data_IF_071622357354
#
_entry.id   IF_071622357354
#
_cell.length_a   1.000
_cell.length_b   1.000
_cell.length_c   1.000
_cell.angle_alpha   90.00
_cell.angle_beta   90.00
_cell.angle_gamma   90.00
#
_symmetry.space_group_name_H-M   'P 1'
#
loop_
_entity.id
_entity.type
_entity.pdbx_description
1 polymer ?
#
# COMPACT_ATOMS: atom_id res chain seq x y z
N UNK A 1 1.74 39.36 -36.53
CA UNK A 1 1.60 39.42 -35.07
C UNK A 1 0.29 39.40 -34.66
N UNK A 2 0.34 38.44 -33.28
CA UNK A 2 -0.95 38.34 -32.53
C UNK A 2 -1.04 38.53 -31.01
N UNK A 3 -2.15 39.39 -30.86
CA UNK A 3 -2.15 40.12 -29.03
C UNK A 3 -2.57 38.64 -28.20
N UNK A 4 -1.50 38.63 -27.35
CA UNK A 4 -2.27 37.95 -26.55
C UNK A 4 -4.68 37.93 -25.93
N UNK A 5 -4.95 37.25 -25.57
CA UNK A 5 -6.01 37.79 -25.06
C UNK A 5 -5.95 37.42 -23.72
N UNK A 6 -5.17 36.74 -23.37
CA UNK A 6 -4.93 36.68 -21.45
C UNK A 6 -4.70 37.64 -20.85
N UNK A 7 -3.20 37.73 -21.65
CA UNK A 7 -2.14 39.26 -21.03
C UNK A 7 -1.74 39.67 -21.55
N UNK A 8 -2.25 40.28 -22.87
CA UNK A 8 -2.05 41.63 -23.97
C UNK A 8 -0.70 41.71 -24.22
N UNK A 9 0.09 40.84 -24.33
CA UNK A 9 1.25 40.94 -24.74
C UNK A 9 1.43 39.95 -26.31
N UNK A 10 2.19 41.34 -27.25
CA UNK A 10 2.15 40.53 -28.91
C UNK A 10 3.26 39.73 -28.92
N UNK A 11 2.92 38.44 -29.46
CA UNK A 11 3.72 37.67 -30.15
C UNK A 11 3.72 37.53 -31.81
N UNK A 12 4.62 36.02 -32.03
CA UNK A 12 4.88 36.12 -33.73
C UNK A 12 3.75 35.69 -33.87
N UNK A 13 3.58 36.12 -35.25
CA UNK A 13 2.10 35.34 -35.74
C UNK A 13 2.36 33.68 -35.51
N UNK A 14 2.93 32.95 -36.23
CA UNK A 14 3.29 31.31 -36.35
C UNK A 14 3.50 31.42 -34.62
N UNK A 15 3.34 32.27 -33.59
CA UNK A 15 3.44 31.45 -31.81
C UNK A 15 1.77 30.58 -32.04
N UNK A 16 2.27 29.34 -31.39
CA UNK A 16 1.02 28.45 -30.97
C UNK A 16 0.59 29.11 -29.40
N UNK A 17 1.50 29.06 -28.61
CA UNK A 17 2.00 29.60 -26.99
C UNK A 17 1.92 31.20 -26.78
N UNK A 18 1.90 31.93 -26.05
CA UNK A 18 1.78 33.21 -25.39
C UNK A 18 3.78 32.68 -24.59
N UNK A 19 4.62 33.41 -24.96
CA UNK A 19 5.79 33.38 -24.63
C UNK A 19 5.96 34.39 -22.74
N UNK A 20 4.86 35.07 -22.60
CA UNK A 20 4.90 35.06 -21.17
C UNK A 20 3.89 34.27 -20.35
N UNK A 21 2.67 34.55 -20.56
CA UNK A 21 1.80 33.65 -19.66
C UNK A 21 1.08 32.34 -20.33
N UNK A 22 2.13 31.61 -21.07
CA UNK A 22 1.61 30.36 -21.63
C UNK A 22 0.17 29.73 -21.85
N UNK A 23 0.18 30.55 -22.12
CA UNK A 23 -1.63 29.79 -23.02
C UNK A 23 -1.74 30.07 -24.39
N UNK A 24 -2.48 29.67 -24.83
CA UNK A 24 -2.65 28.82 -26.41
C UNK A 24 -2.92 30.36 -26.79
N UNK A 25 -2.48 31.08 -28.49
CA UNK A 25 -3.18 32.27 -28.81
C UNK A 25 -3.97 31.79 -29.74
N UNK A 26 -4.32 30.30 -29.96
CA UNK A 26 -5.74 29.87 -30.89
C UNK A 26 -6.22 29.22 -30.29
N UNK A 27 -7.84 28.83 -29.90
CA UNK A 27 -8.65 27.79 -29.59
C UNK A 27 -8.66 26.79 -31.02
N UNK A 28 -7.62 25.96 -31.26
CA UNK A 28 -8.13 25.14 -32.24
C UNK A 28 -9.22 23.76 -31.75
N UNK A 29 -10.02 23.75 -32.17
CA UNK A 29 -11.18 22.84 -32.07
C UNK A 29 -10.58 21.40 -32.04
N UNK A 30 -9.92 20.52 -31.40
CA UNK A 30 -9.14 19.49 -31.32
C UNK A 30 -10.26 18.58 -31.07
N UNK A 31 -10.97 17.84 -32.79
CA UNK A 31 -11.79 16.81 -33.25
C UNK A 31 -11.49 15.37 -32.21
N UNK A 32 -11.48 15.21 -30.76
CA UNK A 32 -10.80 13.74 -30.38
C UNK A 32 -12.01 12.79 -30.80
N UNK A 33 -11.75 11.85 -31.52
CA UNK A 33 -12.38 10.95 -32.02
C UNK A 33 -11.88 9.93 -30.88
N UNK A 34 -12.57 9.86 -29.86
CA UNK A 34 -13.01 9.09 -29.07
C UNK A 34 -12.86 7.58 -29.79
N UNK A 35 -12.07 6.89 -29.79
CA UNK A 35 -12.86 5.41 -30.43
C UNK A 35 -12.92 5.02 -29.13
N UNK A 36 -14.03 4.70 -29.31
CA UNK A 36 -14.98 3.48 -27.95
C UNK A 36 -14.02 2.50 -28.64
N UNK A 37 -13.20 1.46 -27.14
CA UNK A 37 -13.32 0.09 -27.02
C UNK A 37 -14.29 -0.29 -27.61
N UNK A 38 -13.49 -1.37 -28.37
CA UNK A 38 -14.90 -2.70 -28.78
C UNK A 38 -14.99 -3.79 -28.25
N UNK A 39 -15.58 -3.29 -27.17
CA UNK A 39 -15.67 -4.31 -26.23
C UNK A 39 -17.24 -5.42 -26.51
N UNK A 40 -16.59 -6.15 -27.62
CA UNK A 40 -17.17 -7.44 -28.40
C UNK A 40 -17.87 -8.29 -26.46
N UNK A 41 -18.99 -7.96 -26.47
CA UNK A 41 -19.62 -8.57 -25.36
C UNK A 41 -19.62 -10.16 -25.36
N UNK A 42 -18.58 -10.86 -25.21
CA UNK A 42 -18.74 -12.39 -24.72
C UNK A 42 -19.87 -11.99 -23.53
N UNK A 43 -20.69 -12.51 -23.49
CA UNK A 43 -21.80 -13.21 -22.69
C UNK A 43 -20.74 -13.53 -21.33
N UNK A 44 -19.91 -12.49 -20.27
CA UNK A 44 -19.23 -12.97 -18.72
C UNK A 44 -20.26 -12.31 -18.23
N UNK A 45 -20.35 -13.54 -16.98
CA UNK A 45 -21.79 -13.00 -16.11
C UNK A 45 -21.10 -11.61 -15.48
N UNK A 46 -22.00 -10.72 -15.15
CA UNK A 46 -21.88 -9.84 -14.70
C UNK A 46 -22.05 -9.85 -12.95
N UNK A 47 -21.09 -10.23 -12.31
CA UNK A 47 -21.54 -10.55 -10.80
C UNK A 47 -21.15 -9.37 -10.43
N UNK A 48 -22.31 -8.34 -10.13
CA UNK A 48 -22.22 -7.12 -9.39
C UNK A 48 -21.39 -7.38 -8.31
N UNK A 49 -20.25 -6.87 -7.93
CA UNK A 49 -19.81 -6.68 -6.75
C UNK A 49 -20.99 -7.07 -5.68
N UNK A 50 -21.74 -7.63 -4.66
CA UNK A 50 -22.37 -7.89 -4.04
C UNK A 50 -21.36 -7.41 -2.75
N UNK A 51 -21.72 -6.11 -1.47
CA UNK A 51 -21.23 -5.97 -0.41
C UNK A 51 -20.83 -6.30 -0.27
N UNK A 52 -19.45 -6.91 0.13
CA UNK A 52 -18.73 -8.51 0.76
C UNK A 52 -19.12 -7.79 2.25
N UNK A 53 -20.25 -8.50 2.74
CA UNK A 53 -20.28 -8.44 4.31
C UNK A 53 -19.04 -9.29 4.92
N UNK A 54 -18.01 -9.21 5.33
CA UNK A 54 -17.20 -9.77 6.03
C UNK A 54 -17.71 -9.53 6.80
N UNK A 55 -18.00 -10.53 7.89
CA UNK A 55 -18.38 -10.18 9.15
C UNK A 55 -17.58 -9.27 9.90
N UNK A 56 -18.23 -8.18 10.62
CA UNK A 56 -17.34 -7.28 10.88
C UNK A 56 -16.50 -7.54 12.05
N UNK A 57 -15.09 -6.95 12.25
CA UNK A 57 -14.33 -8.00 13.45
C UNK A 57 -15.36 -6.94 14.76
N UNK A 58 -16.57 -7.50 14.79
CA UNK A 58 -17.57 -6.88 16.31
C UNK A 58 -17.05 -5.16 16.29
N UNK A 59 -16.96 -5.21 17.64
CA UNK A 59 -16.86 -3.45 17.74
C UNK A 59 -15.63 -3.48 18.83
N UNK A 60 -14.89 -2.34 18.88
CA UNK A 60 -13.49 -1.90 18.91
C UNK A 60 -13.76 -2.37 20.83
N UNK A 61 -12.71 -3.30 20.96
CA UNK A 61 -12.41 -3.79 22.77
C UNK A 61 -12.40 -2.75 23.41
N UNK A 62 -12.23 -1.66 23.37
CA UNK A 62 -11.77 -0.11 24.46
C UNK A 62 -12.80 0.51 24.13
N UNK A 63 -13.82 0.65 22.68
CA UNK A 63 -15.14 1.19 22.16
C UNK A 63 -16.03 0.39 21.85
N UNK A 64 -16.90 -0.02 22.96
CA UNK A 64 -17.97 -0.66 22.19
C UNK A 64 -19.08 0.11 21.12
N UNK A 65 -18.83 1.49 21.10
CA UNK A 65 -20.02 1.75 20.53
C UNK A 65 -19.05 2.28 18.78
N UNK A 66 -18.19 2.15 18.33
CA UNK A 66 -16.88 2.11 17.47
C UNK A 66 -16.92 0.96 17.06
N UNK A 67 -17.04 0.44 15.44
CA UNK A 67 -16.81 -0.72 14.54
C UNK A 67 -15.29 -1.06 14.59
N UNK A 68 -14.86 -2.04 14.81
CA UNK A 68 -13.59 -2.39 15.05
C UNK A 68 -13.23 -2.67 13.43
N UNK A 69 -12.36 -2.34 12.99
CA UNK A 69 -11.71 -2.10 11.71
C UNK A 69 -9.97 -3.05 11.65
N UNK A 70 -9.75 -3.17 12.39
CA UNK A 70 -8.24 -3.97 12.61
C UNK A 70 -8.55 -5.11 13.69
N UNK A 71 -7.81 -6.57 13.47
CA UNK A 71 -7.52 -7.53 14.59
C UNK A 71 -6.06 -7.36 14.77
N UNK A 72 -5.50 -7.29 16.12
CA UNK A 72 -4.00 -6.74 16.95
C UNK A 72 -3.20 -8.36 16.43
N UNK A 73 -2.39 -7.90 15.62
CA UNK A 73 -1.68 -9.35 15.43
C UNK A 73 -0.89 -9.87 16.03
N UNK A 74 -1.05 -9.73 17.71
CA UNK A 74 -0.32 -10.07 18.83
C UNK A 74 -1.32 -10.70 19.61
N UNK A 75 -2.41 -10.22 20.14
CA UNK A 75 -3.09 -10.63 21.02
C UNK A 75 -4.29 -11.24 20.42
N UNK A 76 -4.83 -10.75 18.59
CA UNK A 76 -6.00 -11.37 18.19
C UNK A 76 -7.47 -10.21 18.86
N UNK A 77 -7.31 -8.84 19.72
CA UNK A 77 -8.09 -8.32 19.74
C UNK A 77 -8.87 -7.26 18.61
N UNK A 78 -10.05 -7.26 18.40
CA UNK A 78 -10.63 -6.46 17.89
C UNK A 78 -10.54 -4.69 18.11
N UNK A 79 -9.83 -3.85 17.26
CA UNK A 79 -9.78 -2.51 17.67
C UNK A 79 -10.80 -2.06 16.64
N UNK A 80 -10.85 -0.28 16.68
CA UNK A 80 -10.87 0.65 15.31
C UNK A 80 -10.05 1.32 15.17
N UNK A 81 -10.44 1.80 13.78
CA UNK A 81 -9.45 2.66 12.95
C UNK A 81 -8.30 3.49 13.88
N UNK A 82 -9.08 4.21 15.28
CA UNK A 82 -8.51 5.28 16.16
C UNK A 82 -7.52 4.41 17.23
N UNK A 83 -7.66 2.99 17.42
CA UNK A 83 -7.33 2.33 18.53
C UNK A 83 -5.98 1.56 17.76
N UNK A 84 -5.51 1.54 16.45
CA UNK A 84 -5.31 0.68 15.60
C UNK A 84 -3.66 1.43 16.37
N UNK A 85 -2.65 1.02 16.11
CA UNK A 85 -1.01 1.22 15.62
C UNK A 85 -0.48 0.52 15.05
N UNK A 86 -0.38 1.08 13.91
CA UNK A 86 0.61 0.48 12.75
C UNK A 86 2.26 0.46 12.57
N UNK A 87 2.62 -0.57 12.19
CA UNK A 87 3.91 -0.94 12.40
C UNK A 87 4.16 -2.10 10.90
N UNK A 88 4.74 -1.23 9.96
CA UNK A 88 5.21 -1.89 8.33
C UNK A 88 3.61 -2.65 8.31
N UNK A 89 3.55 -3.89 7.84
CA UNK A 89 2.42 -4.90 7.40
C UNK A 89 1.92 -5.39 8.38
N UNK A 90 2.10 -4.63 9.92
CA UNK A 90 1.01 -5.28 11.35
C UNK A 90 0.33 -4.08 11.91
N UNK A 91 -0.92 -4.75 12.57
CA UNK A 91 -1.61 -3.97 12.92
C UNK A 91 -1.13 -4.05 14.78
N UNK A 92 -1.20 -3.46 15.71
CA UNK A 92 -1.25 -3.42 16.89
C UNK A 92 -2.07 -2.85 18.05
N UNK A 93 -2.60 -3.49 19.14
CA UNK A 93 -3.69 -2.58 19.70
C UNK A 93 -2.82 -2.37 20.60
N UNK A 94 -2.67 -0.81 21.62
CA UNK A 94 -2.01 0.21 22.01
C UNK A 94 -1.42 -0.48 23.34
N UNK A 95 -1.74 -1.64 23.57
CA UNK A 95 -1.33 -2.40 25.08
C UNK A 95 0.13 -2.86 24.57
N UNK A 96 -0.02 -4.10 23.31
CA UNK A 96 0.72 -4.67 22.61
C UNK A 96 2.04 -3.49 22.03
N UNK A 97 1.23 -2.34 21.63
CA UNK A 97 2.66 -1.81 20.54
C UNK A 97 3.76 -1.41 21.77
N UNK A 98 2.89 -1.00 22.80
CA UNK A 98 4.09 -0.79 24.27
C UNK A 98 5.11 -1.57 24.53
N UNK A 99 4.73 -2.86 24.60
CA UNK A 99 5.49 -3.60 24.83
C UNK A 99 6.90 -4.16 23.50
N UNK A 100 6.22 -3.17 22.17
CA UNK A 100 7.25 -4.35 21.43
C UNK A 100 8.32 -2.66 21.15
N UNK A 101 8.07 -1.80 21.55
CA UNK A 101 9.00 -0.84 21.84
C UNK A 101 10.40 -1.00 22.61
N UNK A 102 10.12 -1.87 23.24
CA UNK A 102 11.24 -2.51 24.88
C UNK A 102 12.00 -3.78 24.30
N UNK A 103 11.55 -4.33 22.77
CA UNK A 103 12.65 -5.31 22.22
C UNK A 103 13.59 -4.62 21.89
N UNK A 104 14.46 -3.92 22.45
CA UNK A 104 16.02 -3.88 22.21
C UNK A 104 16.23 -5.45 20.70
N UNK A 105 17.06 -5.05 19.66
CA UNK A 105 17.34 -6.15 18.82
C UNK A 105 18.34 -6.70 19.62
N UNK A 106 17.82 -8.20 20.29
CA UNK A 106 18.74 -8.84 20.78
C UNK A 106 19.31 -9.44 19.44
N UNK A 107 20.34 -9.28 18.65
CA UNK A 107 21.03 -10.00 18.39
C UNK A 107 21.63 -11.21 18.63
N UNK A 108 21.04 -12.11 18.67
CA UNK A 108 21.27 -13.78 19.01
C UNK A 108 20.46 -14.49 18.51
N UNK A 109 20.39 -14.22 17.02
CA UNK A 109 21.02 -15.52 16.38
C UNK A 109 22.47 -16.21 16.39
N UNK A 110 22.64 -16.53 17.33
CA UNK A 110 23.65 -17.48 17.59
C UNK A 110 23.27 -18.86 17.05
N UNK A 111 23.10 -19.58 15.66
CA UNK A 111 22.90 -20.45 15.53
C UNK A 111 23.99 -21.54 16.34
N UNK A 112 23.15 -22.42 17.04
CA UNK A 112 23.61 -23.46 18.18
C UNK A 112 24.26 -24.56 17.35
N UNK A 113 25.54 -24.95 16.27
CA UNK A 113 26.19 -25.54 16.04
C UNK A 113 26.20 -26.79 16.92
N UNK A 114 26.07 -27.83 17.06
CA UNK A 114 26.08 -29.06 17.82
C UNK A 114 27.62 -29.26 17.55
N UNK A 115 28.60 -28.78 18.20
CA UNK A 115 29.77 -29.41 18.16
C UNK A 115 29.99 -30.55 18.27
N UNK A 116 29.90 -31.32 17.17
CA UNK A 116 30.52 -32.79 16.82
C UNK A 116 32.05 -33.19 16.82
N UNK A 117 32.89 -33.13 18.28
CA UNK A 117 34.27 -33.32 18.35
C UNK A 117 34.20 -34.35 19.34
N UNK A 118 34.08 -35.81 18.75
CA UNK A 118 35.48 -36.38 18.30
C UNK A 118 35.00 -37.96 18.43
N UNK A 119 35.06 -38.46 17.27
CA UNK A 119 34.30 -39.88 17.55
C UNK A 119 35.47 -40.68 17.97
N UNK A 120 35.22 -41.63 18.81
CA UNK A 120 36.05 -42.35 18.61
C UNK A 120 36.54 -43.43 18.01
N UNK A 121 38.04 -43.63 17.40
CA UNK A 121 38.04 -44.93 16.98
C UNK A 121 38.05 -46.10 18.09
N UNK A 122 37.55 -47.34 17.26
CA UNK A 122 37.46 -48.41 17.57
C UNK A 122 38.89 -48.76 17.47
N UNK A 123 39.84 -49.38 18.28
CA UNK A 123 40.65 -50.82 18.50
C UNK A 123 40.36 -51.74 17.58
N UNK A 124 41.20 -51.82 16.36
CA UNK A 124 41.44 -53.30 15.32
C UNK A 124 42.72 -53.69 16.00
N UNK A 125 42.78 -54.63 16.51
CA UNK A 125 43.06 -56.05 17.12
C UNK A 125 43.27 -56.40 15.64
N UNK A 126 44.12 -57.48 14.75
CA UNK A 126 44.93 -58.79 14.15
C UNK A 126 45.81 -58.35 14.36
N UNK A 127 46.35 -59.83 13.58
CA UNK A 127 47.41 -60.68 14.41
C UNK A 127 48.95 -60.67 14.54
#
# INVERSE_FOLDING_TARGET
MVICSFCSKNNRSESKFCYNCGKPLQRQPVKVNVLLPILKASSGFMVKPLPRIIPGVGMCYYHPNLPAAYICARCGRAICKYCAKIYGALVFCPECFSRITFIQPTTQFAPAYPSSSIFQSPASIFP
#
